data_IF_928251782138
#
_entry.id   IF_928251782138
#
_cell.length_a   1.000
_cell.length_b   1.000
_cell.length_c   1.000
_cell.angle_alpha   90.00
_cell.angle_beta   90.00
_cell.angle_gamma   90.00
#
_symmetry.space_group_name_H-M   'P 1'
#
loop_
_entity.id
_entity.type
_entity.pdbx_description
1 polymer ?
#
# COMPACT_ATOMS: atom_id res chain seq x y z
N UNK A 1 6.76 26.22 -16.35
CA UNK A 1 7.06 25.15 -16.82
C UNK A 1 7.42 24.27 -15.74
N UNK A 2 6.64 23.09 -15.59
CA UNK A 2 6.57 22.14 -14.79
C UNK A 2 7.72 20.87 -15.25
N UNK A 3 8.91 21.37 -15.28
CA UNK A 3 10.08 19.94 -15.68
C UNK A 3 9.60 18.79 -14.99
N UNK A 4 9.00 18.03 -15.55
CA UNK A 4 8.85 16.17 -15.50
C UNK A 4 10.10 15.99 -15.66
N UNK A 5 10.48 15.55 -14.05
CA UNK A 5 11.23 14.71 -14.36
C UNK A 5 11.35 13.37 -14.21
N UNK A 6 11.61 12.80 -15.71
CA UNK A 6 11.28 11.27 -16.34
C UNK A 6 13.16 10.63 -15.24
N UNK A 7 12.75 9.55 -14.64
CA UNK A 7 13.70 8.21 -14.29
C UNK A 7 13.82 7.64 -15.88
N UNK A 8 14.72 8.04 -16.11
CA UNK A 8 15.73 6.98 -16.88
C UNK A 8 15.05 5.83 -16.27
N UNK A 9 14.90 4.77 -17.62
CA UNK A 9 14.79 3.46 -17.50
C UNK A 9 16.43 3.04 -17.14
N UNK A 10 17.09 3.68 -15.99
CA UNK A 10 17.60 2.02 -16.00
C UNK A 10 17.12 0.96 -15.10
N UNK A 11 17.60 0.17 -15.89
CA UNK A 11 17.82 -1.78 -15.82
C UNK A 11 18.72 -1.87 -14.43
N UNK A 12 17.82 -1.61 -13.15
CA UNK A 12 18.82 -2.27 -11.83
C UNK A 12 19.54 -3.39 -12.51
N UNK A 13 20.48 -3.38 -12.78
CA UNK A 13 21.31 -4.61 -12.68
C UNK A 13 21.79 -5.06 -11.36
N UNK A 14 20.64 -6.43 -11.40
CA UNK A 14 20.43 -6.94 -10.16
C UNK A 14 21.77 -7.89 -10.18
N UNK A 15 23.05 -6.97 -9.52
CA UNK A 15 24.19 -7.55 -9.36
C UNK A 15 24.23 -8.72 -8.56
N UNK A 16 24.84 -9.94 -9.06
CA UNK A 16 25.21 -10.91 -8.40
C UNK A 16 23.63 -11.97 -7.75
N UNK A 17 23.43 -12.88 -7.58
CA UNK A 17 22.04 -13.38 -6.81
C UNK A 17 22.70 -13.72 -5.75
N UNK A 18 22.24 -12.69 -5.01
CA UNK A 18 22.27 -12.30 -3.48
C UNK A 18 21.28 -13.75 -2.53
N UNK A 19 22.46 -14.60 -1.74
CA UNK A 19 21.42 -15.73 -1.55
C UNK A 19 19.98 -16.60 -1.20
N UNK A 20 18.92 -15.30 -1.61
CA UNK A 20 17.62 -15.24 -1.11
C UNK A 20 17.03 -14.48 -1.99
N UNK A 21 17.39 -14.93 -3.47
CA UNK A 21 16.59 -14.92 -4.67
C UNK A 21 14.83 -15.16 -4.02
N UNK A 22 13.94 -15.00 -3.40
CA UNK A 22 12.58 -15.90 -3.51
C UNK A 22 11.82 -16.20 -4.51
N UNK A 23 10.89 -17.52 -4.53
CA UNK A 23 10.17 -17.75 -5.18
C UNK A 23 9.37 -17.20 -5.87
N UNK A 24 9.80 -17.38 -7.76
CA UNK A 24 9.02 -16.60 -8.81
C UNK A 24 7.00 -16.86 -8.36
N UNK A 25 6.65 -16.83 -7.16
CA UNK A 25 5.24 -16.44 -7.30
C UNK A 25 5.11 -15.17 -7.15
N UNK A 26 3.87 -14.84 -7.13
CA UNK A 26 3.40 -13.76 -8.07
C UNK A 26 3.19 -12.81 -6.37
N UNK A 27 3.26 -13.13 -5.55
CA UNK A 27 3.62 -12.04 -4.20
C UNK A 27 4.52 -11.85 -3.93
N UNK A 28 5.82 -12.95 -3.57
CA UNK A 28 6.84 -12.73 -3.19
C UNK A 28 7.59 -12.14 -3.71
N UNK A 29 7.65 -12.11 -5.61
CA UNK A 29 8.69 -11.54 -6.27
C UNK A 29 8.00 -10.27 -6.56
N UNK A 30 6.74 -9.89 -6.60
CA UNK A 30 6.64 -8.53 -6.38
C UNK A 30 6.84 -7.84 -4.94
N UNK A 31 6.80 -8.37 -3.87
CA UNK A 31 7.28 -7.58 -3.01
C UNK A 31 8.84 -7.63 -3.15
N UNK A 32 9.48 -8.53 -3.05
CA UNK A 32 11.05 -8.46 -4.11
C UNK A 32 11.25 -7.11 -4.54
N UNK A 33 10.77 -6.87 -6.03
CA UNK A 33 10.92 -5.94 -6.81
C UNK A 33 10.72 -4.54 -5.93
N UNK A 34 9.34 -4.62 -5.34
CA UNK A 34 9.48 -2.82 -5.11
C UNK A 34 10.31 -2.90 -3.22
N UNK A 35 10.61 -3.95 -3.00
CA UNK A 35 11.95 -3.17 -2.34
C UNK A 35 13.28 -2.87 -2.96
N UNK A 36 13.89 -3.41 -3.95
CA UNK A 36 14.71 -2.79 -4.40
C UNK A 36 14.34 -1.68 -5.11
N UNK A 37 13.73 -1.81 -5.67
CA UNK A 37 13.25 0.44 -6.20
C UNK A 37 12.83 1.24 -4.81
N UNK A 38 12.24 0.63 -4.07
CA UNK A 38 11.70 1.77 -3.04
C UNK A 38 13.04 1.80 -2.51
N UNK A 39 14.42 1.26 -2.50
CA UNK A 39 16.03 1.46 -1.74
C UNK A 39 16.79 1.96 -2.68
N UNK A 40 16.19 1.48 -3.72
CA UNK A 40 17.21 2.80 -4.94
C UNK A 40 17.44 3.88 -4.54
N UNK A 41 18.86 4.81 -4.64
CA UNK A 41 19.54 5.75 -4.40
C UNK A 41 18.89 6.70 -5.28
N UNK A 42 18.76 6.36 -6.64
CA UNK A 42 18.12 7.22 -7.41
C UNK A 42 16.20 7.58 -7.28
N UNK A 43 15.84 6.47 -7.00
CA UNK A 43 14.39 6.60 -6.91
C UNK A 43 13.95 7.14 -5.56
N UNK A 44 14.75 6.80 -4.56
CA UNK A 44 15.12 7.65 -3.26
C UNK A 44 15.14 8.82 -3.35
N UNK A 45 16.01 9.60 -3.85
CA UNK A 45 16.31 10.80 -4.03
C UNK A 45 15.66 11.94 -5.67
N UNK A 46 15.03 11.27 -6.23
CA UNK A 46 13.45 11.78 -6.90
C UNK A 46 12.45 11.47 -6.52
N UNK A 47 12.01 10.82 -5.05
CA UNK A 47 11.05 10.48 -4.13
C UNK A 47 11.11 11.83 -2.82
N UNK A 48 12.08 12.57 -2.97
CA UNK A 48 12.87 13.64 -2.14
C UNK A 48 13.03 13.04 -0.64
N UNK A 49 13.41 12.04 -0.29
CA UNK A 49 13.75 11.49 0.73
C UNK A 49 15.03 11.84 0.88
N UNK A 50 15.03 12.51 2.14
CA UNK A 50 16.01 13.21 2.53
C UNK A 50 17.74 11.69 3.12
N UNK A 51 18.75 11.86 2.48
CA UNK A 51 20.04 10.95 2.87
C UNK A 51 20.19 11.37 5.05
N UNK A 52 20.17 9.92 5.36
CA UNK A 52 20.32 9.83 6.95
C UNK A 52 19.06 10.08 7.51
N UNK A 53 18.07 10.00 6.93
CA UNK A 53 16.77 10.12 8.03
C UNK A 53 15.99 8.93 7.59
N UNK A 54 15.91 8.18 6.61
CA UNK A 54 15.54 6.87 6.76
C UNK A 54 16.78 5.66 6.79
N UNK A 55 16.54 4.80 7.20
CA UNK A 55 17.38 3.47 6.98
C UNK A 55 17.06 2.92 5.58
N UNK A 56 16.31 1.62 5.62
CA UNK A 56 15.78 0.65 5.04
C UNK A 56 13.89 1.15 4.97
N UNK A 57 13.78 1.06 3.11
CA UNK A 57 12.16 1.44 3.36
C UNK A 57 12.14 -0.50 3.46
N UNK A 58 10.25 -0.26 4.53
CA UNK A 58 9.62 -1.56 4.78
C UNK A 58 8.55 -0.84 4.70
N UNK A 59 7.59 -1.74 3.67
CA UNK A 59 6.71 -2.03 3.39
C UNK A 59 5.68 -2.00 4.75
N UNK A 60 5.74 -2.91 5.13
CA UNK A 60 4.42 -3.30 6.23
C UNK A 60 5.23 -3.22 7.60
N UNK A 61 5.89 -2.19 8.59
CA UNK A 61 6.27 -2.24 9.99
C UNK A 61 5.17 -2.45 10.79
N UNK A 62 5.43 -3.89 11.17
CA UNK A 62 4.22 -4.62 12.27
C UNK A 62 4.96 -4.09 13.44
N UNK A 63 5.91 -3.36 13.86
CA UNK A 63 6.44 -2.73 15.20
C UNK A 63 5.73 -1.53 15.85
N UNK A 64 4.84 -0.98 14.84
CA UNK A 64 4.27 0.51 14.97
C UNK A 64 3.11 -0.52 15.94
N UNK A 65 3.41 0.10 17.52
CA UNK A 65 1.82 0.07 18.32
C UNK A 65 0.70 0.69 18.05
N UNK A 66 -0.41 0.08 17.41
CA UNK A 66 -1.72 0.55 17.49
C UNK A 66 -2.69 -0.58 17.85
N UNK A 67 -3.89 -0.16 17.86
CA UNK A 67 -5.12 -1.27 18.31
C UNK A 67 -5.46 -1.15 16.51
N UNK A 68 -5.12 -2.82 16.55
CA UNK A 68 -5.19 -3.50 15.72
C UNK A 68 -6.40 -3.22 14.99
N UNK A 69 -7.83 -2.77 15.70
CA UNK A 69 -9.08 -3.27 15.08
C UNK A 69 -9.92 -1.86 15.73
N UNK A 70 -10.99 -1.84 15.27
CA UNK A 70 -12.44 -1.14 15.39
C UNK A 70 -12.94 -1.78 14.96
N UNK A 71 -14.41 -1.94 16.11
CA UNK A 71 -15.08 -2.82 15.99
C UNK A 71 -16.19 -3.05 15.02
N UNK A 72 -16.60 -2.33 14.68
CA UNK A 72 -17.38 -1.38 13.38
C UNK A 72 -16.64 -0.34 12.72
N UNK A 73 -17.13 0.22 10.92
CA UNK A 73 -16.76 1.38 10.49
C UNK A 73 -17.81 2.25 10.69
N UNK A 74 -19.07 1.13 10.28
CA UNK A 74 -20.39 2.02 9.60
C UNK A 74 -20.39 3.54 10.35
N UNK A 75 -20.73 3.91 11.80
CA UNK A 75 -20.74 4.98 12.27
C UNK A 75 -19.95 5.81 11.22
N UNK A 76 -18.56 5.85 10.92
CA UNK A 76 -17.75 6.62 10.43
C UNK A 76 -18.42 6.71 9.17
N UNK A 77 -18.39 5.43 7.77
CA UNK A 77 -19.14 6.15 7.38
C UNK A 77 -20.22 6.71 6.88
N UNK A 78 -21.24 5.94 7.21
CA UNK A 78 -22.55 7.25 7.90
C UNK A 78 -22.26 8.63 7.86
N UNK A 79 -21.57 8.94 8.94
CA UNK A 79 -20.89 10.37 9.18
C UNK A 79 -20.39 11.14 8.44
N UNK A 80 -20.03 10.27 7.33
CA UNK A 80 -19.25 10.92 5.99
C UNK A 80 -20.76 11.19 4.73
N UNK A 81 -21.18 10.34 4.77
CA UNK A 81 -22.18 9.89 4.14
C UNK A 81 -23.31 10.98 4.34
N UNK A 82 -23.95 11.29 5.22
CA UNK A 82 -24.84 12.17 5.99
C UNK A 82 -24.65 13.69 6.06
N UNK A 83 -22.98 13.91 5.38
CA UNK A 83 -22.48 15.19 5.65
C UNK A 83 -22.21 15.74 3.71
N UNK A 84 -22.96 14.58 3.26
CA UNK A 84 -22.89 14.45 1.46
C UNK A 84 -21.51 14.02 1.07
N UNK A 85 -21.12 13.38 1.38
CA UNK A 85 -19.60 12.82 1.15
C UNK A 85 -20.43 11.67 0.36
N UNK A 86 -20.11 11.55 -1.05
CA UNK A 86 -19.37 10.17 -2.17
C UNK A 86 -18.66 9.30 -1.41
N UNK A 87 -18.71 8.10 -1.12
CA UNK A 87 -18.26 7.01 -1.20
C UNK A 87 -18.12 5.75 -2.06
N UNK A 88 -16.42 5.34 -2.51
CA UNK A 88 -16.96 4.17 -3.12
C UNK A 88 -16.11 2.51 -2.57
N UNK A 89 -17.00 1.78 -2.25
CA UNK A 89 -16.29 0.80 -1.31
C UNK A 89 -16.33 -0.31 -2.90
N UNK A 90 -14.74 -0.88 -3.27
CA UNK A 90 -14.30 -1.87 -3.68
C UNK A 90 -13.72 -2.87 -3.30
N UNK A 91 -13.92 -4.11 -3.39
CA UNK A 91 -13.56 -5.50 -3.48
C UNK A 91 -13.08 -6.17 -4.34
N UNK A 92 -11.70 -6.40 -4.23
CA UNK A 92 -11.17 -7.46 -4.89
C UNK A 92 -10.82 -8.93 -4.93
N UNK A 93 -11.04 -9.63 -3.60
CA UNK A 93 -11.10 -10.72 -3.39
C UNK A 93 -12.55 -11.34 -2.78
N UNK A 94 -12.34 -12.83 -3.94
CA UNK A 94 -13.12 -13.63 -3.31
C UNK A 94 -13.19 -14.65 -1.89
N UNK A 95 -11.67 -13.93 -1.44
CA UNK A 95 -11.86 -14.90 -0.08
C UNK A 95 -12.04 -14.46 0.90
N UNK A 96 -12.05 -12.74 0.65
CA UNK A 96 -13.50 -12.24 1.73
C UNK A 96 -14.62 -12.91 1.87
N UNK A 97 -15.38 -13.15 3.06
CA UNK A 97 -16.45 -13.51 2.58
C UNK A 97 -17.44 -12.54 2.11
N UNK A 98 -18.39 -12.62 1.24
CA UNK A 98 -19.30 -11.56 0.89
C UNK A 98 -19.80 -10.97 2.00
N UNK A 99 -20.51 -11.33 2.94
CA UNK A 99 -21.33 -10.94 3.96
C UNK A 99 -20.41 -9.43 4.44
N UNK A 100 -19.27 -9.44 4.51
CA UNK A 100 -18.82 -8.26 5.39
C UNK A 100 -18.80 -7.63 5.14
N UNK A 101 -18.69 -6.96 3.43
CA UNK A 101 -18.41 -5.34 3.04
C UNK A 101 -19.65 -5.26 2.82
N UNK A 102 -20.94 -6.20 2.21
CA UNK A 102 -22.56 -6.31 1.95
C UNK A 102 -23.52 -5.99 3.49
N UNK A 103 -22.94 -6.43 4.71
CA UNK A 103 -23.78 -6.47 5.68
C UNK A 103 -23.14 -4.52 6.51
N UNK A 104 -22.16 -4.16 6.00
CA UNK A 104 -21.51 -2.87 6.45
C UNK A 104 -22.56 -1.75 5.28
N UNK A 105 -22.33 -1.73 3.79
CA UNK A 105 -23.31 -1.07 3.31
C UNK A 105 -24.75 -0.96 3.01
N UNK A 106 -25.11 -1.90 3.60
CA UNK A 106 -26.73 -2.47 3.78
C UNK A 106 -26.81 -1.39 5.08
N UNK A 107 -25.56 -1.51 6.03
CA UNK A 107 -26.21 -0.72 7.73
C UNK A 107 -26.30 0.62 7.27
N UNK A 108 -25.30 1.04 6.34
CA UNK A 108 -25.22 2.37 6.04
C UNK A 108 -26.44 2.65 5.19
N UNK A 109 -27.20 2.40 4.67
CA UNK A 109 -27.97 2.67 3.49
C UNK A 109 -29.31 2.43 4.75
N UNK A 110 -29.25 1.88 5.46
CA UNK A 110 -30.59 1.26 6.38
C UNK A 110 -30.72 2.69 7.46
N UNK A 111 -29.84 3.49 7.67
CA UNK A 111 -29.81 4.52 8.72
C UNK A 111 -30.52 5.93 7.99
#
# INVERSE_FOLDING_TARGET
MLTHRFLSEEYIQLSDPSPEQPTLDCFSYRYYLCNIWANDDSTREALGVKRGTIGEFVRCKKSIPYTSEVPSSIKYHFNLTSRGYRSLVFRWSIYSPQYFTCVDLNSVNAS
#
